data_IF_478495105287
#
_entry.id   IF_478495105287
#
_cell.length_a   1.000
_cell.length_b   1.000
_cell.length_c   1.000
_cell.angle_alpha   90.00
_cell.angle_beta   90.00
_cell.angle_gamma   90.00
#
_symmetry.space_group_name_H-M   'P 1'
#
loop_
_entity.id
_entity.type
_entity.pdbx_description
1 polymer ?
#
# COMPACT_ATOMS: atom_id res chain seq x y z
N UNK A 1 -25.40 18.27 -48.41
CA UNK A 1 -23.88 17.79 -47.58
C UNK A 1 -23.70 16.96 -46.74
N UNK A 2 -24.66 17.50 -45.60
CA UNK A 2 -24.54 16.95 -44.44
C UNK A 2 -25.42 15.56 -43.78
N UNK A 3 -26.57 15.15 -44.54
CA UNK A 3 -27.04 14.36 -44.42
C UNK A 3 -26.50 12.93 -44.95
N UNK A 4 -25.88 13.08 -46.10
CA UNK A 4 -25.48 11.60 -46.93
C UNK A 4 -23.44 11.26 -46.20
N UNK A 5 -23.29 12.23 -45.25
CA UNK A 5 -22.63 12.12 -44.58
C UNK A 5 -22.55 11.62 -43.09
N UNK A 6 -23.49 12.04 -42.75
CA UNK A 6 -24.07 10.89 -41.11
C UNK A 6 -24.58 9.36 -41.87
N UNK A 7 -25.42 8.99 -43.32
CA UNK A 7 -25.64 8.28 -43.13
C UNK A 7 -24.70 7.43 -43.41
N UNK A 8 -23.36 7.84 -43.76
CA UNK A 8 -22.25 6.85 -43.89
C UNK A 8 -21.71 6.60 -42.48
N UNK A 9 -21.48 7.79 -41.54
CA UNK A 9 -21.17 7.46 -40.51
C UNK A 9 -21.82 6.15 -39.37
N UNK A 10 -23.09 6.85 -39.51
CA UNK A 10 -23.84 5.53 -38.77
C UNK A 10 -23.53 4.12 -39.33
N UNK A 11 -23.70 3.84 -40.04
CA UNK A 11 -23.61 2.84 -41.04
C UNK A 11 -22.16 1.68 -40.32
N UNK A 12 -20.88 2.98 -40.57
CA UNK A 12 -19.45 2.38 -39.90
C UNK A 12 -19.86 2.03 -38.64
N UNK A 13 -20.30 3.07 -37.77
CA UNK A 13 -20.55 3.36 -36.61
C UNK A 13 -21.11 1.60 -35.96
N UNK A 14 -22.55 1.33 -36.99
CA UNK A 14 -23.19 -0.10 -36.49
C UNK A 14 -22.10 -1.33 -36.52
N UNK A 15 -21.16 -1.37 -37.91
CA UNK A 15 -20.45 -2.05 -38.14
C UNK A 15 -19.26 -2.55 -36.94
N UNK A 16 -18.64 -1.68 -36.80
CA UNK A 16 -17.46 -1.06 -35.66
C UNK A 16 -17.30 -1.07 -34.66
N UNK A 17 -18.92 -0.86 -33.98
CA UNK A 17 -19.14 -0.81 -32.31
C UNK A 17 -18.74 -1.58 -31.65
N UNK A 18 -19.09 -2.96 -32.04
CA UNK A 18 -18.34 -4.32 -31.15
C UNK A 18 -17.17 -3.90 -30.79
N UNK A 19 -16.22 -3.46 -31.94
CA UNK A 19 -14.86 -3.42 -31.78
C UNK A 19 -14.69 -2.75 -30.56
N UNK A 20 -14.65 -1.13 -30.70
CA UNK A 20 -14.95 -0.30 -29.73
C UNK A 20 -15.21 -0.82 -28.24
N UNK A 21 -16.44 -1.37 -28.45
CA UNK A 21 -16.73 -2.01 -26.73
C UNK A 21 -16.02 -2.91 -26.57
N UNK A 22 -15.54 -3.77 -27.46
CA UNK A 22 -14.44 -4.94 -26.82
C UNK A 22 -13.29 -4.07 -26.24
N UNK A 23 -12.59 -3.00 -26.89
CA UNK A 23 -11.16 -2.07 -26.06
C UNK A 23 -11.87 -1.46 -25.14
N UNK A 24 -13.27 -0.55 -25.19
CA UNK A 24 -13.61 -0.38 -23.69
C UNK A 24 -13.84 -1.17 -22.99
N UNK A 25 -14.11 -1.83 -22.48
CA UNK A 25 -14.51 -3.01 -21.79
C UNK A 25 -13.02 -3.78 -21.17
N UNK A 26 -12.05 -4.20 -22.03
CA UNK A 26 -10.84 -4.65 -22.08
C UNK A 26 -10.02 -3.54 -20.91
N UNK A 27 -9.56 -2.20 -21.33
CA UNK A 27 -8.84 -0.51 -20.72
C UNK A 27 -9.90 -0.91 -19.58
N UNK A 28 -11.31 -0.96 -19.26
CA UNK A 28 -11.90 -0.71 -18.14
C UNK A 28 -11.57 -1.75 -16.87
N UNK A 29 -11.28 -2.89 -17.68
CA UNK A 29 -11.23 -4.35 -16.65
C UNK A 29 -9.26 -4.02 -16.18
N UNK A 30 -8.52 -3.61 -17.12
CA UNK A 30 -7.04 -3.36 -17.04
C UNK A 30 -7.19 -1.81 -16.06
N UNK A 31 -8.11 -1.22 -16.02
CA UNK A 31 -7.70 -0.11 -14.95
C UNK A 31 -8.69 -0.54 -13.30
N UNK A 32 -9.47 -1.51 -13.74
CA UNK A 32 -9.94 -1.93 -12.05
C UNK A 32 -8.71 -2.68 -12.11
N UNK A 33 -8.29 -3.62 -12.60
CA UNK A 33 -7.08 -4.61 -12.34
C UNK A 33 -5.51 -3.77 -11.48
N UNK A 34 -5.66 -2.67 -12.35
CA UNK A 34 -5.03 -1.79 -11.81
C UNK A 34 -4.98 -1.36 -10.78
N UNK A 35 -6.13 -0.87 -10.52
CA UNK A 35 -6.54 -0.12 -9.30
C UNK A 35 -6.43 -1.00 -7.75
N UNK A 36 -6.60 -2.27 -7.95
CA UNK A 36 -6.75 -3.56 -7.21
C UNK A 36 -5.77 -4.03 -6.61
N UNK A 37 -4.24 -3.54 -7.92
CA UNK A 37 -3.02 -3.96 -7.62
C UNK A 37 -2.01 -3.20 -6.86
N UNK A 38 -2.53 -1.86 -7.31
CA UNK A 38 -1.91 -0.72 -6.48
C UNK A 38 -2.65 -0.78 -5.10
N UNK A 39 -3.94 -0.86 -4.67
CA UNK A 39 -4.89 -1.03 -3.28
C UNK A 39 -3.55 -2.29 -2.70
N UNK A 40 -3.69 -3.21 -2.98
CA UNK A 40 -2.94 -4.41 -2.44
C UNK A 40 -2.00 -4.37 -1.97
N UNK A 41 -0.88 -3.12 -3.12
CA UNK A 41 0.38 -3.00 -2.83
C UNK A 41 0.23 -1.78 -1.87
N UNK A 42 -0.03 -1.01 -1.79
CA UNK A 42 -0.75 0.16 -0.58
C UNK A 42 -0.98 -0.80 0.66
N UNK A 43 -1.99 -1.50 0.94
CA UNK A 43 -1.83 -2.49 2.32
C UNK A 43 -1.06 -3.11 2.86
N UNK A 44 -0.28 -3.80 1.14
CA UNK A 44 1.32 -4.53 1.75
C UNK A 44 2.38 -3.66 2.86
N UNK A 45 2.64 -2.25 2.18
CA UNK A 45 3.32 -1.57 2.81
C UNK A 45 2.95 -0.74 4.06
N UNK A 46 1.74 -0.76 4.21
CA UNK A 46 0.82 -0.65 5.50
C UNK A 46 1.27 -1.52 6.69
N UNK A 47 1.07 -2.57 6.33
CA UNK A 47 1.01 -3.44 6.90
C UNK A 47 2.69 -4.09 7.46
N UNK A 48 3.51 -3.91 6.78
CA UNK A 48 4.98 -4.15 6.51
C UNK A 48 5.11 -2.93 8.04
N UNK A 49 5.06 -1.32 7.37
CA UNK A 49 4.92 -0.86 8.05
C UNK A 49 4.97 -0.67 9.55
N UNK A 50 3.54 -0.60 9.96
CA UNK A 50 2.58 -0.82 11.11
C UNK A 50 3.66 -2.20 12.00
N UNK A 51 3.98 -3.63 11.64
CA UNK A 51 4.78 -4.81 12.17
C UNK A 51 5.78 -3.88 12.48
N UNK A 52 7.04 -3.64 11.38
CA UNK A 52 8.23 -2.87 11.76
C UNK A 52 8.29 -1.43 12.99
N UNK A 53 6.93 -0.69 12.84
CA UNK A 53 6.92 0.07 13.94
C UNK A 53 6.65 -0.41 15.31
N UNK A 54 5.85 -1.77 15.29
CA UNK A 54 5.41 -1.94 16.78
C UNK A 54 6.94 -2.84 16.92
N UNK A 55 7.59 -3.53 16.59
CA UNK A 55 8.73 -3.68 16.86
C UNK A 55 9.72 -2.98 17.26
N UNK A 56 9.48 -1.84 16.89
CA UNK A 56 10.46 -0.53 17.44
C UNK A 56 10.04 -0.23 18.30
N UNK A 57 8.74 0.10 19.02
CA UNK A 57 7.84 0.82 19.58
C UNK A 57 7.82 -0.24 21.36
N UNK A 58 8.23 -1.60 20.37
CA UNK A 58 8.08 -2.64 22.03
C UNK A 58 10.10 -2.69 22.24
N UNK A 59 10.72 -2.31 21.44
CA UNK A 59 12.36 -2.46 21.70
C UNK A 59 12.46 -1.19 22.35
N UNK A 60 12.18 -0.48 22.32
CA UNK A 60 12.24 1.02 23.25
C UNK A 60 11.46 0.97 24.68
N UNK A 61 10.06 0.07 24.35
CA UNK A 61 9.45 0.10 26.07
C UNK A 61 10.22 -1.24 26.87
N UNK A 62 11.16 -1.95 26.02
CA UNK A 62 11.77 -2.86 26.79
C UNK A 62 13.05 -2.38 27.15
N UNK A 63 13.45 -1.96 26.63
CA UNK A 63 14.84 -1.21 26.82
C UNK A 63 14.76 -0.13 28.19
N UNK A 64 13.81 0.59 28.40
CA UNK A 64 12.86 1.18 29.01
C UNK A 64 12.58 0.31 30.61
N UNK A 65 11.84 -0.55 30.33
CA UNK A 65 11.53 -1.61 31.51
C UNK A 65 13.04 -2.00 32.00
N UNK A 66 13.46 -2.61 31.52
CA UNK A 66 15.17 -3.57 31.60
C UNK A 66 15.70 -2.33 32.88
N UNK A 67 16.15 -0.73 31.91
CA UNK A 67 16.77 0.01 32.93
C UNK A 67 16.54 0.86 34.03
N UNK A 68 15.08 0.69 34.09
CA UNK A 68 14.32 1.26 35.31
C UNK A 68 14.39 -0.13 36.58
N UNK A 69 14.15 -1.69 35.89
CA UNK A 69 14.70 -2.57 36.81
C UNK A 69 16.10 -2.26 37.35
N UNK A 70 17.13 -2.08 37.07
CA UNK A 70 18.56 -1.36 37.28
C UNK A 70 18.40 -0.59 37.84
N UNK A 71 17.80 0.45 38.22
CA UNK A 71 17.70 1.80 38.73
C UNK A 71 17.21 1.07 40.30
N UNK A 72 15.87 0.15 40.27
CA UNK A 72 15.48 -0.32 41.16
C UNK A 72 16.44 -0.99 42.14
N UNK A 73 17.14 -2.25 41.55
CA UNK A 73 18.63 -2.77 42.26
C UNK A 73 19.24 -1.80 42.72
N UNK A 74 19.79 -0.41 42.14
CA UNK A 74 19.94 1.18 43.26
C UNK A 74 19.63 1.01 44.39
N UNK A 75 18.09 1.72 44.22
CA UNK A 75 17.12 1.87 45.48
C UNK A 75 17.31 0.86 46.32
N UNK A 76 17.39 -0.23 46.09
CA UNK A 76 16.92 -1.23 47.27
C UNK A 76 18.81 -1.23 48.03
N UNK A 77 19.97 -1.15 46.85
CA UNK A 77 21.03 -1.21 47.92
C UNK A 77 21.41 -0.19 48.58
N UNK A 78 20.85 1.39 48.29
CA UNK A 78 20.67 2.08 49.03
C UNK A 78 19.82 2.77 50.30
N UNK A 79 18.67 1.57 50.37
CA UNK A 79 17.92 1.55 50.98
C UNK A 79 19.01 1.14 52.24
N UNK A 80 19.64 -0.19 52.55
CA UNK A 80 20.00 -0.96 53.52
C UNK A 80 21.00 -0.23 53.87
N UNK A 81 21.82 0.41 53.23
CA UNK A 81 23.15 1.79 53.84
C UNK A 81 22.59 2.84 54.93
N UNK A 82 23.16 2.89 56.07
CA UNK A 82 23.08 3.44 56.91
C UNK A 82 23.45 5.20 56.44
N UNK A 83 24.77 4.96 55.92
CA UNK A 83 25.31 6.00 55.37
C UNK A 83 26.32 5.91 53.80
N UNK A 84 25.49 6.16 52.75
CA UNK A 84 26.36 5.38 51.33
C UNK A 84 27.61 6.13 51.08
N UNK A 85 28.45 5.44 50.60
CA UNK A 85 29.67 6.08 50.52
C UNK A 85 30.21 6.46 48.93
N UNK A 86 30.47 7.11 48.20
CA UNK A 86 30.96 7.04 47.24
C UNK A 86 31.27 6.31 46.31
N UNK A 87 32.43 5.86 46.92
CA UNK A 87 33.02 4.33 46.42
C UNK A 87 32.00 3.42 45.53
N UNK A 88 31.20 2.82 46.85
CA UNK A 88 30.14 1.87 46.77
C UNK A 88 29.07 2.40 46.14
N UNK A 89 28.93 3.24 45.85
CA UNK A 89 27.77 4.15 45.33
C UNK A 89 28.36 4.15 43.66
N UNK A 90 29.94 4.45 43.61
CA UNK A 90 30.28 3.98 41.83
C UNK A 90 30.38 2.79 41.24
N UNK A 91 30.55 1.90 42.52
CA UNK A 91 30.92 0.35 42.28
C UNK A 91 29.28 -0.18 41.81
N UNK A 92 28.22 0.18 42.56
CA UNK A 92 27.25 -0.02 41.95
C UNK A 92 26.37 -0.11 40.65
N UNK A 93 26.97 1.55 40.48
CA UNK A 93 26.35 1.91 38.96
C UNK A 93 27.22 1.77 37.64
N UNK A 94 28.19 1.55 38.44
CA UNK A 94 29.34 1.50 37.20
C UNK A 94 29.03 0.35 35.88
N UNK A 95 27.98 -0.85 36.42
CA UNK A 95 27.29 -1.64 34.84
C UNK A 95 26.59 -0.47 34.25
N UNK A 96 26.11 0.26 34.49
CA UNK A 96 25.17 1.37 33.40
C UNK A 96 26.12 1.56 32.35
N UNK A 97 27.50 2.02 32.68
CA UNK A 97 27.97 2.61 31.69
C UNK A 97 28.06 1.77 30.41
N UNK A 98 27.85 -0.10 30.47
CA UNK A 98 28.25 -0.53 29.02
C UNK A 98 26.51 -1.16 28.97
N UNK A 99 25.99 -0.89 29.95
CA UNK A 99 24.84 -1.96 29.72
C UNK A 99 23.26 -1.20 29.62
N UNK A 100 23.55 0.21 30.03
CA UNK A 100 22.45 1.54 29.89
C UNK A 100 23.06 2.55 29.29
N UNK A 101 23.45 2.83 27.78
CA UNK A 101 23.72 4.01 27.59
C UNK A 101 22.77 5.12 26.99
N UNK A 102 21.67 4.52 27.83
CA UNK A 102 20.07 5.55 27.02
C UNK A 102 20.38 6.83 28.58
N UNK A 103 20.94 6.05 30.02
CA UNK A 103 20.78 6.74 31.50
C UNK A 103 22.09 7.24 30.59
N UNK A 104 22.68 8.65 31.17
CA UNK A 104 23.24 9.75 30.91
C UNK A 104 23.98 9.39 32.25
N UNK A 105 23.26 9.54 33.59
CA UNK A 105 23.47 9.11 34.72
C UNK A 105 22.44 9.01 35.71
N UNK A 106 22.91 8.27 36.75
CA UNK A 106 22.29 7.77 38.12
C UNK A 106 22.72 8.80 39.22
N UNK A 107 21.67 9.29 39.96
CA UNK A 107 22.11 10.34 40.91
C UNK A 107 21.57 9.25 42.39
N UNK A 108 22.11 10.53 43.54
CA UNK A 108 21.65 10.26 44.71
C UNK A 108 21.60 11.13 45.51
N UNK A 109 19.95 11.75 45.42
CA UNK A 109 19.74 12.81 46.23
C UNK A 109 19.25 12.56 47.43
N UNK A 110 20.28 12.55 48.83
CA UNK A 110 20.06 12.47 50.40
C UNK A 110 18.85 13.72 50.59
N UNK A 111 17.59 13.44 51.26
CA UNK A 111 17.20 14.50 52.26
C UNK A 111 18.00 14.82 53.30
N UNK A 112 18.31 16.33 53.43
CA UNK A 112 18.96 16.96 54.47
C UNK A 112 17.82 17.98 54.94
N UNK A 113 17.53 17.90 56.40
CA UNK A 113 16.25 19.14 56.66
C UNK A 113 17.57 20.58 57.07
N UNK A 114 17.43 21.31 56.97
CA UNK A 114 17.74 22.33 57.39
C UNK A 114 18.60 23.00 58.92
N UNK A 115 18.13 22.41 60.23
CA UNK A 115 18.53 21.46 61.15
C UNK A 115 20.22 20.68 60.81
N UNK A 116 20.11 20.22 59.71
CA UNK A 116 21.39 18.95 59.82
C UNK A 116 22.48 19.45 58.50
N UNK A 117 22.12 20.74 57.92
CA UNK A 117 22.80 21.21 56.74
C UNK A 117 24.11 21.54 57.12
N UNK A 118 24.66 21.72 58.07
CA UNK A 118 25.96 22.43 58.51
C UNK A 118 26.82 21.24 58.51
N UNK A 119 26.24 20.22 59.32
CA UNK A 119 26.82 18.71 60.05
C UNK A 119 26.79 18.24 58.05
N UNK A 120 26.08 17.83 57.35
CA UNK A 120 25.86 17.12 56.43
C UNK A 120 26.88 18.07 55.53
N UNK A 121 27.52 19.42 55.08
CA UNK A 121 28.48 20.14 54.49
C UNK A 121 29.83 19.35 54.86
N UNK A 122 29.80 19.65 55.98
CA UNK A 122 30.94 18.91 56.87
C UNK A 122 31.54 17.94 57.14
N UNK A 123 30.52 17.09 56.67
CA UNK A 123 30.82 15.38 56.16
C UNK A 123 30.92 15.44 54.64
N UNK A 124 30.33 15.92 53.53
CA UNK A 124 30.70 15.86 52.50
C UNK A 124 31.97 16.03 52.42
N UNK A 125 32.38 17.22 52.78
CA UNK A 125 33.97 17.55 52.52
C UNK A 125 34.98 16.80 53.01
N UNK A 126 34.55 16.37 54.23
CA UNK A 126 35.28 15.23 54.83
C UNK A 126 35.93 13.97 53.67
N UNK A 127 34.50 13.48 53.02
CA UNK A 127 34.69 12.33 52.71
C UNK A 127 34.73 12.47 50.61
N UNK A 128 35.14 13.41 50.56
CA UNK A 128 36.29 13.88 49.01
C UNK A 128 35.39 14.87 48.42
N UNK A 129 34.47 15.40 48.62
CA UNK A 129 34.16 16.84 48.18
C UNK A 129 34.50 18.17 48.68
N UNK A 130 35.42 18.65 48.59
CA UNK A 130 35.57 19.74 49.32
C UNK A 130 35.55 21.01 48.82
N UNK A 131 34.41 21.26 48.09
CA UNK A 131 34.05 22.37 47.88
C UNK A 131 32.43 22.53 47.78
N UNK A 132 32.04 21.55 48.33
CA UNK A 132 30.95 20.73 48.30
C UNK A 132 30.05 22.04 49.20
N UNK A 133 28.55 22.44 48.49
CA UNK A 133 27.83 23.46 48.07
C UNK A 133 26.35 23.00 48.10
N UNK A 134 25.33 23.32 48.85
CA UNK A 134 24.17 23.12 48.42
C UNK A 134 24.11 24.42 47.65
N UNK A 135 23.55 24.07 46.18
CA UNK A 135 23.45 25.34 45.57
C UNK A 135 21.98 25.33 44.42
N UNK A 136 21.60 26.56 43.65
CA UNK A 136 20.24 26.39 43.12
C UNK A 136 20.89 27.57 41.86
N UNK A 137 19.95 27.15 40.91
CA UNK A 137 19.73 28.40 39.59
C UNK A 137 19.40 29.44 40.09
N UNK A 138 20.09 30.67 40.06
CA UNK A 138 19.81 31.97 40.47
C UNK A 138 19.46 33.05 39.26
N UNK A 139 18.48 34.10 39.61
CA UNK A 139 18.54 35.16 38.12
C UNK A 139 19.54 35.08 37.01
N UNK A 140 19.44 34.71 35.98
CA UNK A 140 20.55 34.76 34.81
C UNK A 140 20.72 33.30 34.68
N UNK A 141 20.63 32.14 35.45
CA UNK A 141 21.29 30.94 34.75
C UNK A 141 22.51 30.71 35.79
N UNK A 142 22.59 31.21 36.85
CA UNK A 142 23.78 31.27 37.38
C UNK A 142 23.68 30.46 38.46
N UNK A 143 24.30 29.61 39.15
CA UNK A 143 24.59 28.61 39.97
C UNK A 143 24.72 29.63 41.33
N UNK A 144 23.81 29.85 42.61
CA UNK A 144 24.06 30.30 43.28
C UNK A 144 24.12 29.49 44.77
N UNK A 145 24.39 29.51 45.73
CA UNK A 145 24.39 29.34 47.05
C UNK A 145 22.54 28.78 47.61
N UNK A 146 21.43 27.35 47.84
CA UNK A 146 20.92 27.20 47.92
C UNK A 146 20.15 28.45 49.27
N UNK A 147 19.07 29.35 48.44
CA UNK A 147 17.91 29.82 49.65
C UNK A 147 17.63 28.99 50.85
N UNK A 148 17.52 29.27 51.85
CA UNK A 148 16.87 28.53 52.95
C UNK A 148 15.68 28.31 53.25
N UNK A 149 15.92 26.73 53.38
CA UNK A 149 14.11 25.79 52.83
C UNK A 149 14.07 24.87 54.24
N UNK A 150 13.49 24.30 54.62
CA UNK A 150 13.14 22.94 55.07
C UNK A 150 13.87 21.90 55.28
N UNK A 151 13.85 21.34 54.09
CA UNK A 151 14.65 20.52 53.39
C UNK A 151 15.10 20.68 51.97
N UNK A 152 16.68 20.09 51.70
CA UNK A 152 17.18 20.16 50.29
C UNK A 152 17.25 18.83 49.91
N UNK A 153 17.28 18.53 49.04
CA UNK A 153 17.60 17.11 48.45
C UNK A 153 18.75 17.37 47.28
N UNK A 154 19.96 17.80 47.58
CA UNK A 154 21.42 18.36 46.86
C UNK A 154 21.54 17.00 46.66
N UNK A 155 22.41 16.97 45.05
CA UNK A 155 22.83 15.80 44.32
C UNK A 155 24.05 15.82 45.03
N UNK A 156 24.48 14.32 45.92
CA UNK A 156 25.25 13.94 46.45
C UNK A 156 26.56 12.88 45.62
N UNK A 157 25.35 11.83 45.34
CA UNK A 157 26.32 11.05 44.31
C UNK A 157 26.09 11.13 42.74
N UNK A 158 26.92 10.74 41.89
CA UNK A 158 26.76 10.89 40.47
C UNK A 158 27.56 9.39 39.83
N UNK A 159 26.91 9.00 39.09
CA UNK A 159 27.81 7.85 38.23
C UNK A 159 26.64 6.97 37.34
N UNK A 160 27.40 6.46 36.35
CA UNK A 160 28.71 5.96 36.23
C UNK A 160 29.78 7.31 35.11
N UNK A 161 28.91 8.17 34.90
CA UNK A 161 29.34 8.92 33.54
C UNK A 161 28.46 10.36 34.55
N UNK A 162 29.76 11.29 35.19
CA UNK A 162 29.29 12.67 35.61
C UNK A 162 29.44 13.39 34.16
N UNK A 163 28.40 13.78 33.51
CA UNK A 163 28.50 14.60 32.65
C UNK A 163 29.15 15.59 32.18
N UNK A 164 30.02 16.36 31.63
CA UNK A 164 30.13 18.25 31.86
C UNK A 164 29.42 19.36 32.25
N UNK A 165 27.80 18.76 32.20
CA UNK A 165 27.22 19.64 33.08
C UNK A 165 26.64 19.69 34.34
N UNK A 166 26.90 18.45 34.89
CA UNK A 166 27.21 17.38 36.24
C UNK A 166 26.92 18.95 37.23
N UNK A 167 26.25 19.49 38.25
CA UNK A 167 26.43 19.74 39.13
C UNK A 167 25.89 18.99 40.61
N UNK A 168 27.32 18.90 40.87
CA UNK A 168 27.43 18.12 42.90
C UNK A 168 26.75 19.28 43.78
N UNK A 169 25.84 18.72 44.72
CA UNK A 169 25.05 20.19 45.15
C UNK A 169 23.93 20.56 44.86
N UNK A 170 23.60 20.92 43.33
CA UNK A 170 22.14 21.16 43.54
C UNK A 170 21.31 21.04 43.53
N UNK A 171 19.95 21.88 44.55
CA UNK A 171 19.30 21.14 45.16
C UNK A 171 17.75 21.39 44.11
N UNK A 172 17.95 20.02 44.19
CA UNK A 172 17.05 19.12 43.29
C UNK A 172 15.73 19.67 43.28
N UNK A 173 15.10 20.15 44.50
CA UNK A 173 13.85 20.64 44.73
C UNK A 173 13.70 22.20 44.40
N UNK A 174 14.47 22.95 44.00
CA UNK A 174 14.76 23.84 43.47
C UNK A 174 14.22 24.53 42.14
N UNK A 175 14.00 23.82 41.37
CA UNK A 175 13.48 23.55 40.21
C UNK A 175 12.27 23.05 40.46
N UNK A 176 11.41 23.64 39.81
CA UNK A 176 9.63 23.60 39.98
C UNK A 176 9.21 22.23 39.14
N UNK A 177 9.74 21.74 38.40
CA UNK A 177 9.52 20.46 37.45
C UNK A 177 10.31 19.23 38.12
N UNK A 178 11.31 19.05 38.83
CA UNK A 178 12.11 18.07 39.37
C UNK A 178 11.13 18.53 40.93
N UNK A 179 10.92 19.58 41.95
CA UNK A 179 10.09 19.48 42.68
C UNK A 179 8.65 18.58 42.53
N UNK A 180 7.94 19.06 41.67
CA UNK A 180 6.91 18.14 41.58
C UNK A 180 6.80 16.77 41.36
N UNK A 181 7.78 16.40 41.03
CA UNK A 181 8.27 14.91 40.83
C UNK A 181 8.77 14.57 41.66
N UNK A 182 9.86 15.16 42.57
CA UNK A 182 9.87 14.60 43.82
C UNK A 182 9.06 14.06 44.93
N UNK A 183 7.92 15.16 44.63
CA UNK A 183 7.41 15.29 46.07
C UNK A 183 6.06 14.47 45.78
N UNK A 184 5.30 14.15 44.39
CA UNK A 184 4.51 12.73 43.81
C UNK A 184 5.55 11.40 44.08
N UNK A 185 6.55 11.26 44.13
CA UNK A 185 7.32 9.83 44.54
C UNK A 185 7.31 9.66 45.98
N UNK A 186 7.55 10.71 46.92
CA UNK A 186 7.87 10.38 48.03
C UNK A 186 5.92 10.47 48.55
N UNK A 187 4.98 11.02 47.76
CA UNK A 187 3.71 11.00 48.45
C UNK A 187 3.05 9.80 48.35
N UNK A 188 3.40 8.91 46.97
CA UNK A 188 2.75 7.81 46.38
C UNK A 188 3.52 6.46 46.97
N UNK A 189 4.92 6.57 47.17
CA UNK A 189 5.85 5.58 47.75
C UNK A 189 6.00 4.80 46.40
N UNK A 190 6.15 5.39 44.73
CA UNK A 190 5.94 4.82 43.41
C UNK A 190 6.96 5.27 43.11
N UNK A 191 7.28 4.32 42.02
CA UNK A 191 8.80 5.19 41.10
C UNK A 191 7.97 6.06 40.16
N UNK A 192 8.73 7.54 39.58
CA UNK A 192 8.04 8.57 38.90
C UNK A 192 8.51 8.66 38.33
N UNK A 193 8.31 9.01 36.64
CA UNK A 193 9.06 10.16 35.49
C UNK A 193 8.41 11.48 35.72
N UNK A 194 9.73 12.47 35.02
CA UNK A 194 9.16 13.80 35.00
C UNK A 194 8.85 13.60 33.71
N UNK A 195 8.05 14.92 33.50
CA UNK A 195 7.80 15.51 31.91
C UNK A 195 9.36 15.51 31.24
N UNK A 196 9.39 16.36 30.35
CA UNK A 196 10.61 17.26 29.68
C UNK A 196 11.06 17.95 30.73
N UNK A 197 12.62 17.82 31.41
CA UNK A 197 13.85 18.27 31.67
C UNK A 197 14.59 19.46 30.92
N UNK A 198 15.44 20.68 30.75
CA UNK A 198 16.37 21.05 30.69
C UNK A 198 17.38 20.69 31.61
N UNK A 199 18.65 20.36 31.02
CA UNK A 199 19.94 20.00 31.78
C UNK A 199 20.25 21.21 32.34
N UNK A 200 20.27 20.78 33.57
CA UNK A 200 21.50 22.25 34.18
C UNK A 200 22.66 22.70 33.54
N UNK A 201 22.84 23.64 33.20
CA UNK A 201 24.27 23.76 32.85
C UNK A 201 24.18 22.91 31.16
N UNK A 202 23.09 22.26 30.09
CA UNK A 202 23.81 21.82 28.92
C UNK A 202 23.43 23.19 27.64
N UNK A 203 24.80 23.99 27.56
CA UNK A 203 25.07 24.25 26.28
C UNK A 203 24.32 24.23 25.05
N UNK A 204 23.51 23.02 24.96
CA UNK A 204 22.72 22.78 23.83
C UNK A 204 21.34 22.58 24.13
N UNK A 205 21.20 22.31 25.32
CA UNK A 205 19.73 22.36 25.86
C UNK A 205 18.84 21.23 25.55
N UNK A 206 19.59 19.98 25.40
CA UNK A 206 19.10 18.89 25.32
C UNK A 206 18.22 18.50 26.30
N UNK A 207 16.76 18.24 25.73
CA UNK A 207 15.86 18.21 26.75
C UNK A 207 16.40 16.36 27.12
N UNK A 208 16.00 16.15 28.37
CA UNK A 208 15.30 15.11 29.31
C UNK A 208 14.69 14.47 29.90
N UNK A 209 14.16 13.55 30.47
CA UNK A 209 13.54 13.15 31.65
C UNK A 209 14.45 12.59 32.38
N UNK A 210 13.92 12.70 34.12
CA UNK A 210 14.04 11.93 35.11
C UNK A 210 12.97 10.54 35.32
N UNK A 211 13.69 9.43 35.97
CA UNK A 211 13.00 8.47 36.69
C UNK A 211 13.32 8.61 38.38
N UNK A 212 12.38 8.88 38.84
CA UNK A 212 12.57 8.95 40.53
C UNK A 212 12.28 8.04 41.26
N UNK A 213 12.97 7.65 42.00
CA UNK A 213 12.93 6.35 42.82
C UNK A 213 12.65 6.99 44.43
N UNK A 214 12.11 7.06 45.09
CA UNK A 214 12.07 7.03 46.30
C UNK A 214 12.78 6.13 47.56
N UNK A 215 13.66 6.59 48.58
CA UNK A 215 14.57 5.58 49.32
C UNK A 215 14.00 5.74 50.91
N UNK A 216 13.62 4.69 51.21
CA UNK A 216 13.00 4.84 52.63
C UNK A 216 13.94 4.08 53.78
N UNK A 217 13.86 4.52 54.85
CA UNK A 217 14.61 3.81 56.12
C UNK A 217 14.30 1.89 56.11
N UNK A 218 15.08 1.16 55.47
CA UNK A 218 14.74 -0.58 55.55
C UNK A 218 13.97 -0.49 57.05
N UNK A 219 13.37 -1.83 57.05
CA UNK A 219 12.39 -2.25 57.68
C UNK A 219 11.20 -0.76 58.40
N UNK A 220 11.23 0.04 57.85
CA UNK A 220 10.61 1.42 58.27
C UNK A 220 9.31 0.97 58.12
N UNK A 221 8.01 1.71 58.11
CA UNK A 221 6.70 1.68 57.64
C UNK A 221 6.81 2.43 56.21
N UNK A 222 6.45 2.60 55.29
CA UNK A 222 6.03 3.20 53.91
C UNK A 222 4.55 3.30 53.45
N UNK A 223 3.59 2.71 54.21
CA UNK A 223 2.18 2.52 53.27
C UNK A 223 1.27 3.73 53.61
N UNK A 224 1.80 4.58 54.82
CA UNK A 224 1.06 6.23 54.67
C UNK A 224 1.82 7.24 54.15
N UNK A 225 1.04 8.27 53.86
CA UNK A 225 1.70 9.24 53.36
C UNK A 225 2.99 9.71 54.66
N UNK A 226 1.77 9.89 56.04
CA UNK A 226 2.77 10.23 56.94
C UNK A 226 4.37 9.71 57.45
N UNK A 227 4.34 8.41 57.00
CA UNK A 227 5.48 7.22 57.12
C UNK A 227 6.06 7.16 56.28
N UNK A 228 5.50 7.22 54.57
CA UNK A 228 6.94 7.83 54.24
C UNK A 228 7.34 9.06 54.27
N UNK A 229 6.88 9.85 54.81
CA UNK A 229 7.52 11.73 54.88
C UNK A 229 8.75 11.10 56.02
N UNK A 230 8.22 10.55 56.97
CA UNK A 230 9.05 10.31 57.90
C UNK A 230 10.29 9.18 58.12
N UNK A 231 10.34 8.84 57.36
CA UNK A 231 10.75 7.98 56.48
C UNK A 231 11.80 7.84 55.55
N UNK A 232 11.82 8.82 54.49
CA UNK A 232 12.01 9.00 53.68
C UNK A 232 13.76 9.25 53.70
N UNK A 233 14.58 8.79 52.96
CA UNK A 233 15.98 9.01 53.40
C UNK A 233 16.73 9.62 52.04
N UNK A 234 16.12 9.95 50.88
CA UNK A 234 16.36 10.90 49.51
C UNK A 234 15.74 9.99 48.68
N UNK A 235 16.29 10.43 47.05
CA UNK A 235 15.57 9.54 46.47
C UNK A 235 16.96 9.35 45.13
N UNK A 236 17.10 7.90 44.04
CA UNK A 236 17.93 7.62 43.41
C UNK A 236 16.95 8.31 41.91
N UNK A 237 17.71 8.41 41.48
CA UNK A 237 17.44 9.73 39.91
C UNK A 237 17.82 9.33 38.90
N UNK A 238 17.19 8.37 37.85
CA UNK A 238 17.70 8.19 36.48
C UNK A 238 17.80 9.29 35.79
N UNK A 239 18.83 9.57 34.78
CA UNK A 239 18.78 10.85 33.76
C UNK A 239 18.77 9.90 32.59
N UNK A 240 17.72 10.67 31.76
CA UNK A 240 17.42 9.89 30.75
C UNK A 240 17.62 11.09 29.22
N UNK A 241 18.04 10.29 28.52
CA UNK A 241 18.07 11.11 27.39
C UNK A 241 17.06 10.21 26.27
N UNK A 242 16.59 10.79 25.78
CA UNK A 242 15.54 9.85 24.61
C UNK A 242 16.38 9.77 23.69
N UNK A 243 16.99 10.54 22.86
CA UNK A 243 17.68 10.42 21.53
C UNK A 243 18.56 9.20 21.81
N UNK A 244 19.36 9.09 22.63
CA UNK A 244 20.51 7.73 22.86
C UNK A 244 19.48 6.43 23.44
N UNK A 245 18.11 6.49 24.37
CA UNK A 245 17.51 5.63 24.51
C UNK A 245 16.81 4.49 23.53
N UNK A 246 16.46 5.72 22.33
CA UNK A 246 15.59 5.23 21.38
C UNK A 246 17.24 5.28 20.31
N UNK A 247 18.29 5.26 20.53
CA UNK A 247 19.05 4.97 19.57
C UNK A 247 20.37 3.73 20.20
N UNK A 248 19.88 3.26 21.55
CA UNK A 248 20.30 2.01 21.92
C UNK A 248 19.74 0.84 21.67
N UNK A 249 17.74 1.10 21.67
CA UNK A 249 17.09 0.47 21.64
C UNK A 249 17.11 -0.42 20.24
N UNK A 250 17.37 0.77 19.19
CA UNK A 250 17.01 0.39 17.73
C UNK A 250 18.56 0.09 17.29
N UNK A 251 19.35 -0.58 18.04
CA UNK A 251 20.67 -0.93 17.76
C UNK A 251 20.95 -1.93 16.90
N UNK A 252 20.00 -3.15 17.57
CA UNK A 252 20.17 -5.04 17.21
C UNK A 252 18.41 -4.58 15.95
N UNK A 253 18.11 -3.35 15.88
CA UNK A 253 16.97 -3.50 14.71
C UNK A 253 17.31 -3.23 13.79
N UNK A 254 17.39 -3.45 12.08
CA UNK A 254 17.30 -3.20 10.65
C UNK A 254 16.92 -2.04 10.17
N UNK A 255 17.68 -0.93 10.21
CA UNK A 255 16.84 0.40 9.89
C UNK A 255 16.08 0.18 8.64
N UNK A 256 14.56 0.48 8.39
CA UNK A 256 14.05 0.69 7.57
C UNK A 256 12.96 1.47 7.43
N UNK A 257 13.43 2.70 7.13
CA UNK A 257 13.01 3.80 6.95
C UNK A 257 11.91 4.64 7.99
N UNK A 258 11.67 3.99 9.30
CA UNK A 258 10.65 4.35 10.32
C UNK A 258 11.65 5.43 11.17
N UNK A 259 11.31 6.80 11.41
CA UNK A 259 11.67 7.61 11.97
C UNK A 259 11.10 7.09 13.71
N UNK A 260 11.55 7.55 14.42
CA UNK A 260 10.73 7.22 16.13
C UNK A 260 11.34 8.39 17.37
N UNK A 261 10.24 8.85 17.71
CA UNK A 261 9.94 9.64 18.70
C UNK A 261 9.45 9.24 19.72
N UNK A 262 9.90 10.46 20.75
CA UNK A 262 9.54 10.18 22.53
C UNK A 262 8.62 11.59 22.74
N UNK A 263 7.77 11.50 23.38
CA UNK A 263 7.05 12.80 23.65
C UNK A 263 6.09 11.93 24.99
N UNK A 264 5.45 13.38 25.82
CA UNK A 264 4.73 13.31 26.64
C UNK A 264 3.07 13.98 26.38
N UNK A 265 2.04 13.40 25.74
CA UNK A 265 0.92 14.42 25.44
C UNK A 265 0.35 14.70 26.24
N UNK A 266 0.42 15.26 27.90
CA UNK A 266 -0.11 15.96 28.55
C UNK A 266 0.87 16.87 28.67
N UNK A 267 2.05 17.50 28.47
CA UNK A 267 2.86 18.29 28.10
C UNK A 267 2.48 19.86 27.01
N UNK A 268 2.46 20.89 27.57
CA UNK A 268 1.93 21.98 26.57
C UNK A 268 2.64 22.42 25.31
N UNK A 269 2.38 22.22 24.04
CA UNK A 269 2.85 22.08 22.65
C UNK A 269 3.49 23.60 22.78
N UNK A 270 4.51 23.82 23.69
CA UNK A 270 5.75 24.84 23.93
C UNK A 270 6.39 25.25 22.45
N UNK A 271 5.79 24.38 21.38
CA UNK A 271 6.63 24.94 20.29
C UNK A 271 8.17 24.44 19.67
N UNK A 272 8.43 23.67 21.11
CA UNK A 272 10.24 22.98 20.99
C UNK A 272 10.11 22.05 20.43
N UNK A 273 11.26 21.48 19.83
CA UNK A 273 10.94 20.12 18.93
C UNK A 273 11.09 18.97 19.91
N UNK A 274 10.58 17.97 19.42
CA UNK A 274 10.47 16.50 20.29
C UNK A 274 12.01 15.91 19.87
N UNK A 275 12.54 15.38 21.07
CA UNK A 275 13.93 14.43 20.89
C UNK A 275 13.29 13.18 19.65
N UNK A 276 14.05 13.07 18.85
CA UNK A 276 13.95 12.31 17.69
C UNK A 276 14.71 11.89 17.03
N UNK A 277 14.75 10.19 16.42
CA UNK A 277 15.37 9.39 16.08
C UNK A 277 15.28 9.12 14.79
N UNK A 278 16.33 9.81 13.54
CA UNK A 278 16.12 10.04 12.39
C UNK A 278 16.53 8.39 11.87
N UNK A 279 15.72 8.00 11.32
CA UNK A 279 16.41 6.29 10.56
C UNK A 279 17.23 6.33 9.26
N UNK A 280 18.71 5.35 9.62
CA UNK A 280 19.34 5.41 9.14
C UNK A 280 19.44 4.95 7.58
N UNK A 281 18.06 5.01 7.14
CA UNK A 281 17.43 4.36 5.79
C UNK A 281 17.27 5.77 5.03
N UNK A 282 16.82 6.87 6.39
CA UNK A 282 16.12 8.41 5.13
C UNK A 282 16.82 8.86 4.48
N UNK A 283 16.79 9.43 3.24
CA UNK A 283 17.59 10.35 2.29
C UNK A 283 16.96 11.75 2.50
N UNK A 284 16.06 12.25 3.25
CA UNK A 284 15.71 13.27 3.40
C UNK A 284 15.56 13.94 4.75
N UNK A 285 16.44 15.26 4.96
CA UNK A 285 16.87 15.55 6.06
C UNK A 285 15.42 15.67 6.74
N UNK A 286 15.55 15.53 7.95
CA UNK A 286 14.61 15.75 8.86
C UNK A 286 14.25 17.22 9.52
N UNK A 287 12.74 17.95 9.43
CA UNK A 287 12.72 19.10 9.78
C UNK A 287 12.34 19.12 11.42
N UNK A 288 12.76 19.79 11.99
CA UNK A 288 12.38 19.72 13.51
C UNK A 288 10.79 20.50 13.55
N UNK A 289 9.78 19.18 14.06
CA UNK A 289 8.24 19.98 14.37
C UNK A 289 7.76 19.09 15.37
N UNK A 290 6.65 19.86 15.96
CA UNK A 290 5.71 19.75 16.96
C UNK A 290 5.20 18.26 17.20
N UNK A 291 4.68 17.27 18.20
CA UNK A 291 3.83 16.05 17.89
C UNK A 291 2.97 16.09 16.82
N UNK A 292 1.87 16.69 17.34
CA UNK A 292 0.60 17.03 16.72
C UNK A 292 0.91 17.37 15.09
N UNK A 293 1.52 18.12 15.21
CA UNK A 293 2.09 18.78 13.19
C UNK A 293 2.64 17.02 12.81
N UNK A 294 3.28 16.72 13.66
CA UNK A 294 4.14 15.10 12.94
C UNK A 294 3.16 14.12 12.78
N UNK A 295 2.42 14.09 13.17
CA UNK A 295 1.10 13.07 13.21
C UNK A 295 0.13 13.62 12.60
N UNK A 296 -0.29 14.38 12.81
CA UNK A 296 -1.41 14.95 11.79
C UNK A 296 -0.89 14.94 9.84
N UNK A 297 0.58 15.49 10.00
CA UNK A 297 0.68 15.61 8.51
C UNK A 297 1.50 14.15 7.97
N UNK A 298 1.54 12.96 8.83
CA UNK A 298 1.99 12.12 8.19
C UNK A 298 0.99 10.82 8.46
N UNK A 299 0.58 10.38 7.56
CA UNK A 299 -0.05 9.28 7.42
C UNK A 299 0.06 7.54 7.78
N UNK A 300 1.37 7.37 7.95
CA UNK A 300 2.01 6.12 8.24
C UNK A 300 2.27 6.61 9.36
N UNK A 301 1.69 6.33 10.61
CA UNK A 301 2.37 6.53 11.78
C UNK A 301 1.84 5.43 12.82
N UNK A 302 2.50 5.20 13.67
CA UNK A 302 1.68 4.27 14.91
C UNK A 302 2.11 5.20 16.52
N UNK A 303 1.61 4.95 17.83
CA UNK A 303 2.04 5.30 19.13
C UNK A 303 1.81 4.08 19.68
N UNK A 304 2.83 3.68 20.90
CA UNK A 304 2.38 2.83 21.84
C UNK A 304 2.81 3.85 23.06
N UNK A 305 1.93 3.72 24.05
CA UNK A 305 2.02 4.02 25.46
C UNK A 305 3.41 3.58 26.12
N UNK A 306 4.06 4.32 26.74
CA UNK A 306 5.44 3.76 27.70
C UNK A 306 4.73 4.07 28.81
N UNK A 307 4.55 3.48 29.61
CA UNK A 307 3.61 3.94 31.27
C UNK A 307 4.89 3.90 31.69
N UNK A 308 5.68 4.87 32.11
CA UNK A 308 6.86 5.35 32.72
C UNK A 308 6.04 5.91 34.23
N UNK A 309 5.64 4.77 34.99
CA UNK A 309 6.11 5.40 36.59
C UNK A 309 5.06 6.43 36.90
N UNK A 310 3.63 6.64 35.80
CA UNK A 310 2.41 7.23 36.32
C UNK A 310 2.47 8.51 35.18
N UNK A 311 3.30 8.64 34.59
CA UNK A 311 3.31 9.74 33.71
C UNK A 311 3.45 9.15 32.00
N UNK A 312 2.36 9.57 31.06
CA UNK A 312 2.15 9.21 29.75
C UNK A 312 2.90 9.11 28.93
N UNK A 313 4.07 8.97 28.93
CA UNK A 313 4.92 9.25 28.00
C UNK A 313 4.32 8.04 26.69
N UNK A 314 4.80 8.41 25.33
CA UNK A 314 4.45 7.92 24.28
C UNK A 314 5.20 7.76 23.17
N UNK A 315 5.47 6.62 22.42
CA UNK A 315 6.56 6.79 21.81
C UNK A 315 5.60 6.26 20.38
N UNK A 316 6.23 7.34 19.35
CA UNK A 316 5.53 7.47 18.12
C UNK A 316 6.71 7.05 16.95
N UNK A 317 6.40 6.17 15.52
CA UNK A 317 7.07 5.92 15.17
C UNK A 317 6.24 6.30 13.85
N UNK A 318 6.93 7.03 12.70
CA UNK A 318 6.16 7.32 11.56
C UNK A 318 7.47 7.04 10.55
N UNK A 319 6.54 6.87 9.34
CA UNK A 319 7.04 6.80 8.10
C UNK A 319 7.98 7.85 7.84
N UNK A 320 9.17 7.54 7.03
CA UNK A 320 10.36 8.75 6.30
C UNK A 320 9.46 9.11 5.17
N UNK A 321 9.97 9.95 4.70
CA UNK A 321 9.12 10.63 3.61
C UNK A 321 9.64 9.70 2.16
N UNK A 322 10.36 8.83 2.03
CA UNK A 322 10.96 7.96 1.37
C UNK A 322 10.69 6.41 1.78
N UNK A 323 9.80 6.44 2.49
CA UNK A 323 9.42 4.43 3.22
C UNK A 323 8.65 4.28 2.18
N UNK A 324 7.83 5.04 1.69
CA UNK A 324 6.31 4.26 0.94
C UNK A 324 7.43 4.55 -0.75
N UNK A 325 7.85 5.25 -1.12
CA UNK A 325 8.33 5.00 -2.57
C UNK A 325 9.66 4.38 -2.73
N UNK A 326 10.46 3.76 -1.79
CA UNK A 326 11.30 3.37 -1.71
C UNK A 326 10.72 1.85 -2.12
N UNK A 327 9.36 1.07 -1.18
CA UNK A 327 8.66 -0.05 -1.65
C UNK A 327 7.99 -0.19 -2.78
N UNK A 328 7.55 1.10 -3.32
CA UNK A 328 6.42 0.85 -4.44
C UNK A 328 7.41 -0.13 -5.77
N UNK A 329 6.95 -1.07 -6.36
CA UNK A 329 6.67 -1.97 -7.53
C UNK A 329 6.60 -1.50 -8.74
N UNK A 330 6.54 -1.74 -9.84
CA UNK A 330 6.30 -1.80 -11.44
C UNK A 330 4.94 -2.44 -11.62
N UNK A 331 4.62 -3.40 -11.02
CA UNK A 331 3.77 -4.48 -11.12
C UNK A 331 2.64 -4.12 -11.66
N UNK A 332 2.19 -2.84 -10.65
CA UNK A 332 0.36 -2.10 -11.32
C UNK A 332 0.33 -1.68 -12.78
N UNK A 333 1.63 -1.52 -13.01
CA UNK A 333 1.80 -0.70 -14.22
C UNK A 333 1.85 -1.61 -15.69
N UNK A 334 3.04 -2.73 -14.81
CA UNK A 334 2.91 -3.77 -16.09
C UNK A 334 2.10 -4.57 -16.39
N UNK A 335 0.89 -4.97 -15.21
CA UNK A 335 -0.41 -5.43 -15.27
C UNK A 335 -1.45 -4.30 -16.20
N UNK A 336 -1.94 -2.96 -16.21
CA UNK A 336 -2.01 -1.81 -17.14
C UNK A 336 -1.56 -2.24 -18.49
N UNK A 337 -0.56 -2.35 -18.93
CA UNK A 337 0.50 -2.35 -20.33
C UNK A 337 -0.20 -3.59 -20.88
N UNK A 338 -0.11 -4.73 -19.85
CA UNK A 338 -0.45 -5.79 -20.65
C UNK A 338 -1.50 -5.87 -20.97
N UNK A 339 -2.97 -5.93 -19.94
CA UNK A 339 -4.39 -5.37 -20.38
C UNK A 339 -4.42 -5.03 -21.39
N UNK A 340 -4.01 -3.71 -21.40
CA UNK A 340 -4.59 -2.44 -22.83
C UNK A 340 -3.91 -3.48 -23.92
N UNK A 341 -2.55 -3.52 -24.04
CA UNK A 341 -1.86 -4.93 -25.09
C UNK A 341 -3.13 -5.80 -25.46
N UNK A 342 -3.74 -6.60 -24.61
CA UNK A 342 -4.38 -7.73 -24.85
C UNK A 342 -5.29 -7.33 -24.65
N UNK A 343 -6.54 -6.06 -25.09
CA UNK A 343 -7.71 -5.35 -25.33
C UNK A 343 -7.39 -4.60 -27.14
N UNK A 344 -6.36 -4.03 -27.25
CA UNK A 344 -5.91 -3.86 -28.78
C UNK A 344 -5.88 -5.18 -29.51
N UNK A 345 -5.09 -6.22 -28.99
CA UNK A 345 -5.19 -7.23 -30.02
C UNK A 345 -6.81 -8.23 -30.00
N UNK A 346 -7.77 -7.94 -28.96
CA UNK A 346 -8.62 -8.35 -29.22
C UNK A 346 -9.68 -7.65 -29.86
N UNK A 347 -9.49 -6.29 -29.85
CA UNK A 347 -10.03 -5.11 -30.89
C UNK A 347 -9.53 -5.53 -32.13
N UNK A 348 -8.57 -5.71 -32.61
CA UNK A 348 -7.36 -6.08 -33.76
C UNK A 348 -8.43 -7.03 -34.33
N UNK A 349 -8.23 -8.68 -33.50
CA UNK A 349 -9.13 -9.62 -34.18
C UNK A 349 -10.53 -9.57 -34.31
N UNK A 350 -11.19 -9.08 -33.61
CA UNK A 350 -12.88 -8.70 -33.76
C UNK A 350 -12.68 -7.77 -35.01
N UNK A 351 -12.27 -6.89 -35.38
CA UNK A 351 -11.74 -6.19 -36.40
C UNK A 351 -12.25 -7.20 -37.71
N UNK A 352 -10.83 -7.83 -38.00
CA UNK A 352 -10.32 -8.73 -38.11
C UNK A 352 -11.09 -9.89 -39.08
N UNK A 353 -12.58 -10.22 -38.08
CA UNK A 353 -13.45 -10.82 -37.81
C UNK A 353 -13.99 -10.57 -38.58
N UNK A 354 -14.75 -9.58 -38.15
CA UNK A 354 -15.59 -8.57 -39.64
C UNK A 354 -15.81 -8.42 -40.66
N UNK A 355 -14.34 -7.78 -41.03
CA UNK A 355 -13.93 -8.46 -42.34
C UNK A 355 -13.90 -9.16 -43.06
N UNK A 356 -13.33 -10.35 -41.95
CA UNK A 356 -13.60 -12.14 -42.81
C UNK A 356 -14.79 -12.65 -43.19
N UNK A 357 -15.39 -11.91 -42.42
CA UNK A 357 -17.48 -12.50 -42.49
C UNK A 357 -17.49 -12.10 -43.67
N UNK A 358 -17.36 -10.24 -43.85
CA UNK A 358 -17.54 -9.62 -45.09
C UNK A 358 -17.00 -10.07 -46.56
N UNK A 359 -15.93 -10.53 -46.37
CA UNK A 359 -15.35 -10.68 -47.17
C UNK A 359 -15.67 -12.31 -48.15
N UNK A 360 -16.53 -13.43 -47.15
CA UNK A 360 -16.40 -14.39 -47.29
C UNK A 360 -18.51 -14.44 -47.40
N UNK A 361 -19.06 -13.63 -47.21
CA UNK A 361 -20.46 -13.24 -47.64
C UNK A 361 -20.03 -12.44 -49.47
N UNK A 362 -19.30 -11.68 -49.69
CA UNK A 362 -19.15 -11.02 -50.98
C UNK A 362 -18.58 -12.42 -52.40
N UNK A 363 -18.01 -13.02 -51.59
CA UNK A 363 -17.40 -14.31 -52.24
C UNK A 363 -18.99 -15.37 -52.57
N UNK A 364 -19.44 -15.75 -51.63
CA UNK A 364 -20.84 -16.76 -51.84
C UNK A 364 -21.72 -15.53 -52.80
N UNK A 365 -22.11 -14.24 -52.38
CA UNK A 365 -22.72 -13.40 -53.35
C UNK A 365 -22.22 -14.06 -54.87
N UNK A 366 -21.02 -13.90 -55.23
CA UNK A 366 -19.94 -13.57 -56.34
C UNK A 366 -20.34 -15.24 -56.84
N UNK A 367 -20.17 -16.10 -56.39
CA UNK A 367 -20.27 -17.72 -56.71
C UNK A 367 -22.35 -17.92 -57.09
N UNK A 368 -23.01 -17.10 -56.06
CA UNK A 368 -24.30 -17.41 -56.66
C UNK A 368 -24.66 -16.96 -57.86
N UNK A 369 -24.45 -15.37 -57.98
CA UNK A 369 -24.34 -14.84 -59.38
C UNK A 369 -23.88 -15.54 -60.47
N UNK A 370 -22.61 -16.13 -60.29
CA UNK A 370 -21.63 -17.15 -61.31
C UNK A 370 -22.67 -17.99 -61.52
N UNK A 371 -23.37 -19.04 -60.73
CA UNK A 371 -23.81 -20.26 -60.85
C UNK A 371 -25.70 -19.81 -61.78
N UNK A 372 -26.21 -18.84 -61.02
CA UNK A 372 -27.48 -18.24 -61.61
C UNK A 372 -27.15 -17.89 -63.36
N UNK A 373 -26.07 -17.04 -63.35
CA UNK A 373 -25.70 -17.31 -65.11
C UNK A 373 -25.50 -18.04 -65.98
N UNK A 374 -24.66 -19.19 -64.71
CA UNK A 374 -24.36 -20.73 -65.71
C UNK A 374 -25.99 -21.56 -66.12
N UNK A 375 -26.56 -21.63 -65.07
CA UNK A 375 -27.73 -21.82 -65.23
C UNK A 375 -28.73 -21.52 -66.21
N UNK A 376 -28.30 -20.28 -66.38
CA UNK A 376 -28.96 -19.64 -67.62
C UNK A 376 -28.57 -19.90 -68.85
N UNK A 377 -27.46 -20.15 -69.07
CA UNK A 377 -26.58 -20.22 -69.75
C UNK A 377 -26.98 -21.95 -70.83
N UNK A 378 -26.96 -22.76 -69.30
CA UNK A 378 -27.19 -24.06 -69.49
C UNK A 378 -28.77 -24.29 -70.21
N UNK A 379 -29.50 -23.74 -69.59
CA UNK A 379 -31.10 -23.40 -69.97
C UNK A 379 -31.49 -22.97 -71.48
N UNK A 380 -30.54 -22.17 -71.95
CA UNK A 380 -30.22 -21.42 -72.91
C UNK A 380 -29.99 -22.50 -74.14
N UNK A 381 -28.80 -23.12 -74.31
CA UNK A 381 -28.40 -24.10 -74.78
C UNK A 381 -29.36 -25.44 -75.11
N UNK A 382 -29.89 -25.81 -73.79
CA UNK A 382 -30.52 -26.94 -73.81
C UNK A 382 -32.11 -26.24 -75.00
N UNK A 383 -32.36 -25.33 -74.53
CA UNK A 383 -33.69 -25.07 -75.51
C UNK A 383 -32.83 -24.78 -76.97
N UNK A 384 -31.75 -24.04 -77.22
CA UNK A 384 -31.71 -23.97 -78.63
C UNK A 384 -31.10 -25.81 -79.57
N UNK A 385 -30.29 -26.93 -78.29
CA UNK A 385 -30.41 -28.10 -78.93
C UNK A 385 -32.17 -28.49 -79.00
N UNK A 386 -32.90 -28.53 -78.66
CA UNK A 386 -34.44 -28.71 -78.46
C UNK A 386 -35.41 -28.45 -80.01
N UNK A 387 -34.49 -27.29 -80.34
CA UNK A 387 -35.01 -26.39 -81.32
C UNK A 387 -34.51 -26.89 -82.38
N UNK A 388 -33.33 -26.78 -82.41
CA UNK A 388 -32.38 -27.35 -83.86
C UNK A 388 -33.08 -28.87 -84.35
N UNK A 389 -32.76 -29.55 -82.83
CA UNK A 389 -33.74 -31.22 -82.84
C UNK A 389 -34.76 -31.32 -83.84
N UNK A 390 -35.45 -30.14 -83.25
CA UNK A 390 -37.18 -29.73 -84.06
C UNK A 390 -36.63 -29.81 -85.73
N UNK A 391 -36.24 -28.69 -85.77
CA UNK A 391 -35.93 -28.54 -87.04
C UNK A 391 -35.05 -29.14 -88.04
N UNK A 392 -34.30 -30.27 -87.72
CA UNK A 392 -33.32 -31.35 -88.63
C UNK A 392 -34.50 -32.35 -88.91
N UNK A 393 -35.22 -32.61 -87.85
CA UNK A 393 -36.87 -33.40 -87.99
C UNK A 393 -37.83 -33.19 -88.73
N UNK A 394 -37.92 -32.14 -89.34
CA UNK A 394 -38.54 -31.21 -90.10
C UNK A 394 -38.22 -31.04 -91.58
N UNK A 395 -36.76 -31.13 -91.39
CA UNK A 395 -36.21 -31.00 -92.73
C UNK A 395 -35.77 -32.85 -93.05
N UNK A 396 -35.55 -33.52 -92.50
CA UNK A 396 -35.88 -34.81 -93.25
C UNK A 396 -36.79 -35.88 -93.44
N UNK A 397 -37.88 -35.13 -92.48
CA UNK A 397 -39.61 -35.28 -92.97
C UNK A 397 -39.83 -34.76 -94.49
N UNK A 398 -39.11 -33.61 -94.94
CA UNK A 398 -39.27 -32.70 -96.13
C UNK A 398 -38.50 -33.53 -96.99
N UNK A 399 -37.13 -33.68 -96.89
CA UNK A 399 -36.37 -34.51 -97.96
C UNK A 399 -36.91 -36.05 -98.27
N UNK A 400 -37.68 -36.62 -96.89
CA UNK A 400 -38.06 -38.18 -97.46
C UNK A 400 -39.66 -37.89 -98.61
N UNK A 401 -40.10 -36.49 -98.44
CA UNK A 401 -41.26 -36.06 -99.59
C UNK A 401 -40.52 -35.40 -100.99
N UNK A 402 -39.58 -35.44 -101.36
CA UNK A 402 -39.18 -34.94 -101.92
C UNK A 402 -38.53 -36.16 -103.25
N UNK A 403 -39.55 -36.95 -102.93
CA UNK A 403 -40.04 -38.15 -103.81
C UNK A 403 -41.84 -38.33 -104.73
N UNK A 404 -42.38 -37.05 -103.68
CA UNK A 404 -44.27 -37.08 -104.33
C UNK A 404 -44.11 -35.50 -104.26
N UNK A 405 -44.73 -35.29 -105.40
CA UNK A 405 -45.58 -33.98 -105.74
C UNK A 405 -46.10 -33.34 -104.37
N UNK A 406 -46.95 -33.70 -103.30
CA UNK A 406 -47.19 -33.09 -102.06
C UNK A 406 -46.13 -32.34 -101.29
N UNK A 407 -46.98 -31.33 -101.09
CA UNK A 407 -46.04 -30.32 -100.52
C UNK A 407 -45.94 -30.47 -98.80
N UNK A 408 -45.10 -29.81 -97.81
CA UNK A 408 -44.47 -30.03 -96.51
C UNK A 408 -45.69 -29.48 -95.42
N UNK A 409 -46.31 -29.24 -96.01
CA UNK A 409 -48.34 -28.69 -94.92
C UNK A 409 -48.88 -29.83 -94.70
N UNK A 410 -48.45 -31.37 -95.67
CA UNK A 410 -49.32 -32.17 -95.20
C UNK A 410 -48.53 -33.00 -93.89
N UNK A 411 -47.32 -33.19 -93.86
CA UNK A 411 -46.51 -33.41 -92.62
C UNK A 411 -46.75 -32.66 -91.35
N UNK A 412 -47.08 -31.35 -91.39
CA UNK A 412 -47.24 -30.41 -90.43
C UNK A 412 -48.62 -30.51 -90.01
N UNK A 413 -49.77 -31.06 -90.97
CA UNK A 413 -50.34 -31.29 -90.42
C UNK A 413 -51.12 -32.88 -89.62
N UNK A 414 -50.50 -33.84 -90.52
CA UNK A 414 -50.35 -34.84 -89.71
C UNK A 414 -49.61 -35.36 -88.00
N UNK A 415 -48.83 -34.37 -88.01
CA UNK A 415 -48.65 -34.12 -86.78
C UNK A 415 -48.87 -33.34 -85.88
N UNK A 416 -49.71 -32.64 -86.23
CA UNK A 416 -50.28 -31.45 -85.35
C UNK A 416 -51.96 -32.25 -84.94
N UNK A 417 -52.27 -33.09 -86.36
CA UNK A 417 -53.65 -33.76 -85.80
C UNK A 417 -53.04 -35.22 -85.03
N UNK A 418 -52.24 -35.42 -85.18
CA UNK A 418 -52.27 -36.72 -84.19
C UNK A 418 -51.81 -36.05 -82.51
N UNK A 419 -51.14 -34.98 -82.48
CA UNK A 419 -51.35 -34.58 -81.46
C UNK A 419 -52.32 -34.52 -80.34
N UNK A 420 -53.47 -33.57 -81.62
CA UNK A 420 -54.47 -33.03 -81.17
C UNK A 420 -55.64 -34.71 -81.03
N UNK A 421 -55.29 -35.59 -81.58
CA UNK A 421 -55.79 -36.86 -81.28
C UNK A 421 -55.41 -37.26 -79.81
N UNK A 422 -53.96 -37.59 -79.71
CA UNK A 422 -53.43 -37.64 -78.46
C UNK A 422 -53.74 -37.23 -77.29
N UNK A 423 -54.11 -35.88 -77.30
CA UNK A 423 -54.54 -35.21 -75.76
C UNK A 423 -56.09 -35.65 -75.98
N UNK A 424 -56.38 -35.52 -77.07
CA UNK A 424 -58.27 -36.21 -76.94
C UNK A 424 -58.15 -37.72 -76.43
N UNK A 425 -57.37 -38.73 -76.47
CA UNK A 425 -57.17 -40.13 -76.00
C UNK A 425 -56.60 -39.89 -74.26
N UNK A 426 -56.32 -38.80 -74.01
CA UNK A 426 -55.98 -38.10 -72.63
C UNK A 426 -54.51 -38.58 -72.23
N UNK A 427 -53.60 -38.60 -73.29
CA UNK A 427 -52.20 -38.56 -72.86
C UNK A 427 -51.33 -37.65 -72.33
N UNK A 428 -50.51 -37.68 -71.81
CA UNK A 428 -50.10 -36.72 -71.11
C UNK A 428 -49.18 -35.13 -71.86
N UNK A 429 -48.73 -33.98 -72.01
CA UNK A 429 -48.32 -33.27 -72.71
C UNK A 429 -47.26 -33.90 -73.51
N UNK A 430 -46.28 -34.54 -72.48
CA UNK A 430 -44.81 -34.78 -72.92
C UNK A 430 -45.04 -36.37 -74.10
N UNK A 431 -46.47 -36.84 -73.97
CA UNK A 431 -46.92 -37.96 -74.81
C UNK A 431 -47.05 -37.28 -76.26
N UNK A 432 -48.39 -36.36 -76.15
CA UNK A 432 -48.82 -36.01 -76.67
C UNK A 432 -47.75 -35.11 -78.55
N UNK A 433 -47.04 -34.08 -77.19
CA UNK A 433 -45.68 -33.71 -77.90
C UNK A 433 -44.44 -34.73 -78.57
N UNK A 434 -44.32 -35.59 -78.24
CA UNK A 434 -43.36 -36.53 -78.71
C UNK A 434 -44.02 -37.26 -80.25
N UNK A 435 -45.40 -38.00 -79.63
CA UNK A 435 -46.25 -38.60 -80.82
C UNK A 435 -46.50 -37.02 -81.72
N UNK A 436 -46.36 -35.93 -81.84
CA UNK A 436 -46.42 -35.14 -82.45
C UNK A 436 -45.08 -35.03 -83.61
N UNK A 437 -44.28 -35.17 -83.39
CA UNK A 437 -42.78 -35.26 -83.61
C UNK A 437 -42.48 -36.56 -84.57
N UNK A 438 -43.39 -37.45 -83.54
CA UNK A 438 -43.08 -39.03 -84.24
C UNK A 438 -43.95 -39.55 -85.13
N UNK A 439 -44.86 -39.39 -85.32
CA UNK A 439 -45.88 -39.60 -85.95
C UNK A 439 -46.00 -39.51 -87.82
N UNK A 440 -45.46 -38.30 -88.29
CA UNK A 440 -44.92 -37.79 -89.46
C UNK A 440 -43.89 -38.54 -90.02
N UNK A 441 -42.92 -39.04 -89.19
CA UNK A 441 -41.98 -40.17 -89.47
C UNK A 441 -42.08 -41.04 -89.86
N UNK A 442 -43.68 -41.51 -89.89
CA UNK A 442 -43.63 -43.35 -90.28
C UNK A 442 -43.49 -44.17 -91.71
N UNK A 443 -43.33 -42.87 -92.42
CA UNK A 443 -42.67 -43.06 -93.34
C UNK A 443 -41.10 -42.84 -94.31
N UNK A 444 -40.45 -42.91 -92.66
CA UNK A 444 -39.01 -42.16 -93.18
C UNK A 444 -37.79 -43.74 -93.37
N UNK A 445 -38.90 -44.72 -93.49
CA UNK A 445 -38.11 -46.60 -93.67
C UNK A 445 -38.06 -46.27 -95.00
N UNK A 446 -38.83 -45.44 -95.99
CA UNK A 446 -38.77 -45.39 -97.52
C UNK A 446 -37.50 -44.75 -98.04
N UNK A 447 -36.68 -44.11 -97.25
CA UNK A 447 -35.72 -43.12 -98.03
C UNK A 447 -34.49 -44.60 -98.49
N UNK A 448 -34.51 -45.55 -97.75
CA UNK A 448 -33.33 -46.56 -98.51
C UNK A 448 -33.54 -47.90 -99.78
N UNK A 449 -34.97 -47.55 -100.15
CA UNK A 449 -35.70 -48.56 -101.05
C UNK A 449 -35.44 -47.56 -102.98
N UNK A 450 -34.75 -48.57 -103.46
CA UNK A 450 -34.64 -48.05 -105.09
C UNK A 450 -36.19 -48.76 -105.37
N UNK A 451 -36.15 -48.05 -106.55
CA UNK A 451 -37.96 -48.85 -107.35
C UNK A 451 -37.68 -49.56 -108.09
#
# INVERSE_FOLDING_TARGET
>A
MNHIHNIQLSSLWRRYSPVVWAICIGVAFSLAAFSAVRWWEFQEIEKEFRLAAEERALAVKGTFATETAMLELVRAALADQLQPRNDDFLRLVAPFASRSPSIEAVEWTPRVLDSQREAFLADARRHGFADYRITEVGPGGVMIPASKREEYYPILFIGPRPGRDTVYGFDAVSEPTRRKVLRLARDTGETVASGRIDFVQDEKKTAGFLVVLPVYKAGRPAESVADRHANLRGFVLGVFRPDDMIASALRRLQPEGIDVCLYNPAEPADGRPIPFHVSRTRKTPWQPVGAEQLLASNKMHTTARLDVAGNPWTVACVAAADFASARRSYWPWAVLAAGTALSVLLGAYVKSSIDRKAFVDQLLMDKRLHAEELQDKVRRQTSDIRQAQEEIIFRLLSATQCRDEETGAHVRRVGLMSEVLARAAGWTDAEADCIRHAAPMHDVGKIGIPD
#
